data_IF_350848409423
#
_entry.id   IF_350848409423
#
_cell.length_a   1.000
_cell.length_b   1.000
_cell.length_c   1.000
_cell.angle_alpha   90.00
_cell.angle_beta   90.00
_cell.angle_gamma   90.00
#
_symmetry.space_group_name_H-M   'P 1'
#
loop_
_entity.id
_entity.type
_entity.pdbx_description
1 polymer ?
#
# COMPACT_ATOMS: atom_id res chain seq x y z
N UNK A 1 -61.19 -17.80 -36.11
CA UNK A 1 -60.36 -16.95 -36.42
C UNK A 1 -59.95 -16.41 -35.10
N UNK A 2 -58.76 -16.87 -34.54
CA UNK A 2 -57.95 -16.38 -33.48
C UNK A 2 -57.45 -15.11 -34.20
N UNK A 3 -57.99 -13.99 -32.81
CA UNK A 3 -56.73 -13.16 -32.63
C UNK A 3 -56.68 -12.99 -31.23
N UNK A 4 -55.66 -13.76 -30.37
CA UNK A 4 -55.43 -13.44 -28.94
C UNK A 4 -54.11 -12.73 -29.04
N UNK A 5 -54.31 -11.16 -28.28
CA UNK A 5 -53.77 -10.11 -27.97
C UNK A 5 -52.81 -10.52 -27.00
N UNK A 6 -51.31 -10.70 -27.28
CA UNK A 6 -50.60 -10.50 -26.16
C UNK A 6 -50.38 -9.15 -25.97
N UNK A 7 -50.52 -9.58 -24.06
CA UNK A 7 -49.86 -8.25 -23.94
C UNK A 7 -48.38 -7.61 -24.41
N UNK A 8 -47.91 -6.63 -25.15
CA UNK A 8 -46.86 -6.37 -24.85
C UNK A 8 -46.76 -5.11 -23.92
N UNK A 9 -46.49 -5.50 -22.82
CA UNK A 9 -45.92 -4.52 -21.75
C UNK A 9 -44.53 -4.70 -21.96
N UNK A 10 -44.09 -3.14 -22.72
CA UNK A 10 -43.14 -2.21 -23.09
C UNK A 10 -42.22 -2.31 -21.87
N UNK A 11 -41.42 -3.48 -21.71
CA UNK A 11 -40.50 -3.12 -20.38
C UNK A 11 -39.53 -2.87 -20.70
N UNK A 12 -39.58 -1.05 -20.68
CA UNK A 12 -38.52 -0.60 -21.16
C UNK A 12 -37.55 -0.45 -19.41
N UNK A 13 -36.65 -1.66 -19.98
CA UNK A 13 -35.91 -2.19 -18.53
C UNK A 13 -34.65 -0.73 -19.32
N UNK A 14 -34.87 0.72 -18.52
CA UNK A 14 -33.99 1.55 -18.61
C UNK A 14 -32.79 1.18 -18.05
N UNK A 15 -32.22 0.71 -18.95
CA UNK A 15 -29.95 0.38 -18.22
C UNK A 15 -29.95 1.62 -17.86
N UNK A 16 -29.95 1.94 -16.35
CA UNK A 16 -29.26 2.91 -15.96
C UNK A 16 -27.95 2.64 -16.03
N UNK A 17 -27.04 3.29 -16.90
CA UNK A 17 -25.84 3.02 -17.14
C UNK A 17 -25.07 3.23 -15.66
N UNK A 18 -24.62 2.11 -15.28
CA UNK A 18 -23.86 1.37 -14.30
C UNK A 18 -23.07 2.50 -14.02
N UNK A 19 -23.40 3.43 -12.48
CA UNK A 19 -22.74 4.78 -11.91
C UNK A 19 -21.26 4.45 -12.21
N UNK A 20 -20.75 4.99 -13.58
CA UNK A 20 -19.21 4.79 -13.79
C UNK A 20 -18.30 5.32 -11.99
N UNK A 21 -18.55 4.69 -11.37
CA UNK A 21 -17.72 4.96 -10.10
C UNK A 21 -16.87 5.67 -10.31
N UNK A 22 -17.23 7.27 -9.76
CA UNK A 22 -16.54 8.55 -9.92
C UNK A 22 -14.94 7.88 -9.51
N UNK A 23 -13.92 8.20 -11.00
CA UNK A 23 -12.33 7.44 -10.63
C UNK A 23 -12.10 7.80 -9.49
N UNK A 24 -11.89 6.73 -8.56
CA UNK A 24 -11.35 6.22 -7.29
C UNK A 24 -10.23 7.28 -7.03
N UNK A 25 -10.66 8.31 -6.59
CA UNK A 25 -9.41 9.44 -6.28
C UNK A 25 -7.58 8.87 -5.71
N UNK A 26 -7.04 8.62 -6.63
CA UNK A 26 -6.31 7.59 -6.47
C UNK A 26 -5.01 9.04 -5.54
N UNK A 27 -5.07 8.64 -4.36
CA UNK A 27 -4.83 9.68 -3.14
C UNK A 27 -3.48 9.12 -2.69
N UNK A 28 -2.55 9.85 -2.56
CA UNK A 28 -1.21 9.76 -1.97
C UNK A 28 -1.48 9.41 -0.55
N UNK A 29 -0.69 8.05 -0.04
CA UNK A 29 -1.25 7.93 1.29
C UNK A 29 0.14 9.26 2.21
N UNK A 30 -0.72 9.60 3.51
CA UNK A 30 0.19 9.92 4.61
C UNK A 30 0.99 9.55 5.21
N UNK A 31 2.01 9.55 5.58
CA UNK A 31 3.04 9.29 6.49
C UNK A 31 2.99 10.27 8.35
N UNK A 32 2.11 9.82 8.92
CA UNK A 32 1.71 10.73 9.92
C UNK A 32 2.66 10.39 11.42
N UNK A 33 3.54 9.80 11.75
CA UNK A 33 3.71 8.95 12.77
C UNK A 33 5.13 8.04 11.96
N UNK A 34 6.11 7.96 12.77
CA UNK A 34 7.40 7.69 12.67
C UNK A 34 7.13 6.38 13.48
N UNK A 35 6.57 5.44 13.74
CA UNK A 35 6.26 3.99 14.61
C UNK A 35 6.07 2.90 13.59
N UNK A 36 6.69 1.19 13.69
CA UNK A 36 6.88 0.72 12.74
C UNK A 36 5.73 -0.07 12.42
N UNK A 37 4.23 0.10 12.96
CA UNK A 37 2.82 -0.43 12.25
C UNK A 37 2.95 0.53 11.06
N UNK A 38 2.90 1.99 11.55
CA UNK A 38 2.63 2.65 10.31
C UNK A 38 3.47 3.05 9.14
N UNK A 39 4.65 3.12 9.37
CA UNK A 39 5.36 2.63 8.28
C UNK A 39 5.45 1.33 7.34
N UNK A 40 4.76 0.50 8.27
CA UNK A 40 4.60 -1.08 7.31
C UNK A 40 3.33 -0.38 6.61
N UNK A 41 2.27 0.28 7.17
CA UNK A 41 1.04 0.54 6.84
C UNK A 41 1.20 1.56 5.52
N UNK A 42 1.78 2.35 5.66
CA UNK A 42 2.31 3.17 4.91
C UNK A 42 3.03 2.84 3.47
N UNK A 43 4.23 1.91 3.79
CA UNK A 43 4.76 1.51 2.89
C UNK A 43 4.27 0.38 1.92
N UNK A 44 3.27 -0.47 2.65
CA UNK A 44 2.05 -0.82 1.53
C UNK A 44 0.58 -0.34 0.36
N UNK A 45 0.66 0.89 1.43
CA UNK A 45 -0.42 1.85 0.76
C UNK A 45 0.03 2.33 -0.20
N UNK A 46 1.49 3.06 0.09
CA UNK A 46 2.06 3.57 -1.17
C UNK A 46 2.95 2.72 -2.47
N UNK A 47 3.28 1.01 -2.17
CA UNK A 47 3.33 0.35 -3.30
C UNK A 47 1.57 0.35 -4.07
N UNK A 48 0.39 0.38 -3.12
CA UNK A 48 -1.34 -0.17 -3.60
C UNK A 48 -1.19 1.26 -4.88
N UNK A 49 -0.70 2.60 -3.91
CA UNK A 49 -0.88 4.10 -4.62
C UNK A 49 -0.01 4.04 -5.95
N UNK A 50 1.12 3.70 -6.22
CA UNK A 50 1.93 3.82 -7.24
C UNK A 50 1.18 2.61 -8.26
N UNK A 51 1.10 1.35 -7.96
CA UNK A 51 0.39 0.98 -9.02
C UNK A 51 -1.02 1.10 -9.54
N UNK A 52 -1.84 1.70 -8.88
CA UNK A 52 -3.04 2.41 -9.19
C UNK A 52 -2.67 3.51 -10.28
N UNK A 53 -1.56 4.26 -9.76
CA UNK A 53 -1.12 5.51 -10.91
C UNK A 53 -0.42 4.86 -12.00
N UNK A 54 0.06 3.65 -11.96
CA UNK A 54 0.43 3.32 -13.29
C UNK A 54 -0.63 2.59 -14.59
N UNK A 55 -1.66 2.01 -13.67
CA UNK A 55 -2.48 1.23 -14.35
C UNK A 55 -3.88 2.76 -15.25
N UNK A 56 -3.37 4.40 -13.95
CA UNK A 56 -4.10 4.91 -15.04
C UNK A 56 -3.56 5.73 -15.93
N UNK A 57 -2.23 5.87 -15.81
CA UNK A 57 -1.37 6.04 -16.71
C UNK A 57 -1.41 5.36 -18.19
N UNK A 58 -1.23 3.96 -17.88
CA UNK A 58 -1.39 3.33 -19.17
C UNK A 58 -3.24 3.75 -20.07
N UNK A 59 -3.82 3.71 -19.23
CA UNK A 59 -5.14 4.03 -19.62
C UNK A 59 -5.18 5.33 -20.27
N UNK A 60 -4.74 6.72 -19.71
CA UNK A 60 -5.22 8.27 -19.67
C UNK A 60 -3.71 9.16 -20.60
N UNK A 61 -2.38 7.91 -21.08
CA UNK A 61 -1.43 8.42 -21.56
C UNK A 61 -1.17 9.94 -20.90
N UNK A 62 -1.35 9.99 -19.70
CA UNK A 62 -0.74 10.41 -18.95
C UNK A 62 0.85 10.75 -18.28
N UNK A 63 2.25 11.48 -17.91
CA UNK A 63 3.04 11.35 -17.59
C UNK A 63 2.84 10.63 -16.05
N UNK A 64 3.59 9.54 -15.89
CA UNK A 64 3.82 9.37 -14.30
C UNK A 64 4.37 10.20 -13.48
N UNK A 65 5.42 10.84 -13.72
CA UNK A 65 6.36 11.50 -13.46
C UNK A 65 5.64 13.21 -12.72
N UNK A 66 4.44 13.73 -13.36
CA UNK A 66 3.60 14.58 -13.53
C UNK A 66 2.60 14.35 -12.49
N UNK A 67 2.11 13.17 -12.42
CA UNK A 67 0.73 12.70 -11.39
C UNK A 67 1.47 12.28 -9.78
N UNK A 68 2.80 11.78 -9.95
CA UNK A 68 3.41 11.15 -8.80
C UNK A 68 3.56 12.22 -7.43
N UNK A 69 3.33 11.73 -6.06
CA UNK A 69 3.38 13.11 -5.34
C UNK A 69 4.48 12.09 -4.65
N UNK A 70 5.98 12.91 -4.37
CA UNK A 70 6.75 12.85 -4.18
C UNK A 70 7.16 12.01 -2.62
N UNK A 71 8.46 11.12 -2.51
CA UNK A 71 8.24 10.24 -1.00
C UNK A 71 8.09 11.79 0.18
N UNK A 72 9.09 12.67 0.27
CA UNK A 72 8.96 13.95 0.54
C UNK A 72 7.43 14.72 1.20
N UNK A 73 7.15 14.79 -0.24
CA UNK A 73 5.66 15.07 -0.14
C UNK A 73 4.60 14.76 0.45
N UNK A 74 4.54 12.94 0.92
CA UNK A 74 3.78 12.32 1.41
C UNK A 74 4.29 11.51 2.60
N UNK A 75 4.89 12.79 3.08
CA UNK A 75 5.43 12.54 4.73
C UNK A 75 4.50 13.65 5.70
N UNK A 76 4.35 13.54 6.59
CA UNK A 76 4.07 14.83 7.64
C UNK A 76 5.39 15.78 7.72
N UNK A 77 5.17 16.59 7.83
CA UNK A 77 6.45 18.05 7.94
C UNK A 77 7.08 17.78 9.55
N UNK A 78 5.96 17.22 10.64
CA UNK A 78 7.35 17.09 11.32
C UNK A 78 7.75 15.76 11.83
N UNK A 79 7.09 14.64 11.26
CA UNK A 79 7.74 13.37 10.59
C UNK A 79 9.09 13.65 10.14
N UNK A 80 9.23 14.86 9.22
CA UNK A 80 10.18 14.78 8.28
C UNK A 80 11.25 15.20 8.94
N UNK A 81 10.95 16.64 9.61
CA UNK A 81 12.21 17.32 10.73
C UNK A 81 12.55 16.08 11.26
N UNK A 82 11.72 15.51 11.95
CA UNK A 82 12.15 14.25 13.06
C UNK A 82 13.18 13.48 12.46
N UNK A 83 13.13 12.97 11.14
CA UNK A 83 13.66 11.81 10.69
C UNK A 83 14.79 12.17 9.99
N UNK A 84 15.01 13.79 9.26
CA UNK A 84 15.95 14.63 9.36
C UNK A 84 17.27 14.77 10.59
N UNK A 85 16.88 15.35 11.87
CA UNK A 85 17.58 15.32 13.24
C UNK A 85 17.86 14.25 13.24
N UNK A 86 17.09 13.16 13.70
CA UNK A 86 17.75 11.98 14.39
C UNK A 86 17.95 10.91 13.66
N UNK A 87 17.28 10.65 12.80
CA UNK A 87 17.41 9.25 12.03
C UNK A 87 18.22 9.45 10.61
N UNK A 88 18.41 10.82 9.97
CA UNK A 88 19.35 10.71 8.49
C UNK A 88 20.43 11.91 8.97
N UNK A 89 20.13 12.55 10.07
CA UNK A 89 21.53 13.52 10.28
C UNK A 89 21.95 13.93 8.98
N UNK A 90 21.11 14.98 8.15
CA UNK A 90 21.11 15.45 7.19
C UNK A 90 20.01 16.82 7.14
N UNK A 91 20.60 18.06 6.73
CA UNK A 91 19.50 18.85 6.69
C UNK A 91 18.32 19.17 5.66
N UNK A 92 17.25 19.84 5.89
CA UNK A 92 16.16 19.48 5.73
C UNK A 92 15.79 19.90 4.15
N UNK A 93 16.90 20.96 3.78
CA UNK A 93 16.88 21.05 2.27
C UNK A 93 17.21 20.03 1.39
N UNK A 94 18.79 18.87 1.91
CA UNK A 94 19.35 18.04 1.47
C UNK A 94 18.95 16.92 1.29
N UNK A 95 17.75 16.73 2.18
CA UNK A 95 17.04 15.53 2.03
C UNK A 95 16.11 14.68 0.92
N UNK A 96 16.78 13.81 -0.12
CA UNK A 96 16.13 13.71 -0.95
C UNK A 96 15.08 11.74 -0.60
N UNK A 97 13.95 12.30 -1.46
CA UNK A 97 12.93 10.84 -1.28
C UNK A 97 13.97 9.52 -1.47
N UNK A 98 15.10 9.32 -1.97
CA UNK A 98 15.56 8.14 -1.67
C UNK A 98 16.59 8.08 -0.58
N UNK A 99 16.66 9.28 -0.03
CA UNK A 99 17.21 8.74 1.57
C UNK A 99 15.94 8.44 2.63
N UNK A 100 14.91 8.73 2.43
CA UNK A 100 13.87 8.79 3.03
C UNK A 100 13.06 7.14 3.06
N UNK A 101 13.13 6.64 1.43
CA UNK A 101 11.95 5.50 1.44
C UNK A 101 13.75 4.37 1.46
N UNK A 102 15.22 4.84 1.47
CA UNK A 102 15.88 3.72 1.73
C UNK A 102 16.03 3.67 3.36
N UNK A 103 15.66 4.68 4.69
CA UNK A 103 15.11 4.52 5.79
C UNK A 103 13.67 3.64 6.09
N UNK A 104 12.95 3.43 5.43
CA UNK A 104 11.42 3.10 5.35
C UNK A 104 11.51 1.91 5.23
N UNK A 105 12.15 1.45 4.37
CA UNK A 105 12.57 -0.01 3.95
C UNK A 105 13.63 -0.66 4.71
N UNK A 106 14.12 0.06 5.24
CA UNK A 106 15.31 -0.59 6.31
C UNK A 106 14.54 -0.80 7.27
N UNK A 107 13.72 -0.48 7.94
CA UNK A 107 13.10 -0.35 9.24
C UNK A 107 11.79 -1.30 8.73
N UNK A 108 11.46 -1.52 7.66
CA UNK A 108 10.53 -2.37 7.21
C UNK A 108 11.65 -3.99 7.09
N UNK A 109 12.34 -4.13 6.76
CA UNK A 109 13.41 -5.44 6.65
C UNK A 109 13.60 -6.20 8.32
N UNK A 110 14.00 -4.95 9.24
CA UNK A 110 13.78 -5.79 10.80
C UNK A 110 13.23 -6.12 10.90
N UNK A 111 12.04 -6.56 10.79
CA UNK A 111 10.58 -6.98 11.08
C UNK A 111 10.85 -8.77 10.88
N UNK A 112 10.93 -8.11 8.80
CA UNK A 112 11.32 -9.64 8.28
C UNK A 112 12.03 -10.79 9.11
N UNK A 113 13.44 -10.34 9.69
CA UNK A 113 14.64 -11.19 10.12
C UNK A 113 13.97 -11.52 11.71
N UNK A 114 13.06 -10.42 12.71
CA UNK A 114 12.34 -11.14 13.71
C UNK A 114 11.51 -12.36 13.27
N UNK A 115 10.47 -11.78 12.66
CA UNK A 115 9.92 -13.14 12.55
C UNK A 115 9.94 -13.85 12.24
N UNK A 116 10.76 -13.85 10.86
CA UNK A 116 11.24 -15.22 10.48
C UNK A 116 12.09 -16.11 11.11
N UNK A 117 12.65 -15.25 12.06
CA UNK A 117 13.87 -16.19 13.45
C UNK A 117 12.64 -17.06 14.45
N UNK A 118 11.81 -16.01 14.99
CA UNK A 118 11.16 -16.51 15.67
C UNK A 118 10.38 -17.93 15.76
N UNK A 119 9.66 -18.13 14.52
CA UNK A 119 9.43 -19.55 14.17
C UNK A 119 10.29 -20.48 13.62
N UNK A 120 11.34 -20.36 13.08
CA UNK A 120 12.36 -20.74 13.26
C UNK A 120 13.00 -21.73 14.52
N UNK A 121 12.94 -20.68 15.45
CA UNK A 121 13.33 -21.15 17.02
C UNK A 121 12.27 -21.95 18.01
N UNK A 122 10.85 -21.89 17.10
CA UNK A 122 9.68 -22.32 17.93
C UNK A 122 9.60 -24.18 17.07
N UNK A 123 9.72 -24.08 15.76
CA UNK A 123 10.06 -25.35 15.25
C UNK A 123 11.34 -26.17 15.44
N UNK A 124 12.26 -25.42 15.68
CA UNK A 124 13.63 -26.38 16.25
C UNK A 124 13.30 -27.07 17.88
N UNK A 125 12.87 -26.22 18.76
CA UNK A 125 12.29 -26.57 19.95
C UNK A 125 11.79 -28.09 20.09
N UNK A 126 10.28 -27.87 19.17
CA UNK A 126 8.98 -28.93 19.45
C UNK A 126 9.90 -30.26 18.11
N UNK A 127 10.89 -30.27 17.37
CA UNK A 127 11.77 -31.67 17.07
C UNK A 127 12.60 -32.08 17.68
N UNK A 128 13.30 -30.95 18.95
CA UNK A 128 14.48 -31.93 19.80
C UNK A 128 13.97 -32.20 21.23
N UNK A 129 12.40 -32.54 21.62
CA UNK A 129 11.56 -33.18 22.46
C UNK A 129 10.85 -34.54 22.26
N UNK A 130 11.19 -35.35 20.59
CA UNK A 130 10.81 -36.72 20.79
C UNK A 130 11.68 -37.32 20.41
N UNK A 131 12.75 -37.50 20.99
CA UNK A 131 13.76 -38.67 20.91
C UNK A 131 14.79 -38.79 21.97
N UNK A 132 14.18 -38.17 23.27
CA UNK A 132 14.80 -38.25 24.72
C UNK A 132 13.23 -39.01 25.65
N UNK A 133 13.12 -40.63 25.25
CA UNK A 133 12.02 -41.40 25.94
C UNK A 133 11.78 -42.71 25.25
N UNK A 134 12.72 -43.46 25.01
CA UNK A 134 12.41 -44.96 24.81
C UNK A 134 13.70 -45.48 25.19
N UNK A 135 14.44 -45.58 26.93
CA UNK A 135 14.47 -46.98 27.42
C UNK A 135 13.42 -47.68 27.88
#
# INVERSE_FOLDING_TARGET
>A
MSTFRMAEADDNVEMTPAYISAPEHIVAPRLTAWNQSVIIRWRKERDQYERRLHERCVSTSEQYDSIVVSVCGSVDAVVLKNLAAYVLHKERTSITDQDVIGEVNRRCTTVKTTTSQTWKLCLRSTSNGHERGRR
#
